data_IF_969190563705
#
_entry.id   IF_969190563705
#
_cell.length_a   1.000
_cell.length_b   1.000
_cell.length_c   1.000
_cell.angle_alpha   90.00
_cell.angle_beta   90.00
_cell.angle_gamma   90.00
#
_symmetry.space_group_name_H-M   'P 1'
#
loop_
_entity.id
_entity.type
_entity.pdbx_description
1 polymer ?
#
# COMPACT_ATOMS: atom_id res chain seq x y z
N UNK A 1 2.96 -12.37 5.87
CA UNK A 1 1.82 -12.86 5.09
C UNK A 1 2.79 -12.48 3.85
N UNK A 2 2.18 -12.90 2.39
CA UNK A 2 2.64 -12.93 1.22
C UNK A 2 2.13 -12.09 0.70
N UNK A 3 2.07 -10.68 -0.08
CA UNK A 3 1.11 -9.51 -0.69
C UNK A 3 2.06 -9.37 -2.31
N UNK A 4 1.38 -8.90 -2.85
CA UNK A 4 2.52 -8.30 -4.53
C UNK A 4 2.21 -6.54 -3.76
N UNK A 5 3.27 -5.91 -3.80
CA UNK A 5 3.46 -4.62 -3.83
C UNK A 5 4.20 -4.03 -5.33
N UNK A 6 3.13 -3.00 -6.12
CA UNK A 6 3.90 -2.84 -7.20
C UNK A 6 4.09 -3.31 -7.75
N UNK A 7 3.91 -4.95 -8.33
CA UNK A 7 4.26 -6.27 -9.03
C UNK A 7 4.98 -6.84 -8.67
N UNK A 8 5.64 -6.25 -7.69
CA UNK A 8 6.97 -7.48 -6.74
C UNK A 8 6.02 -8.02 -5.51
N UNK A 9 6.38 -9.92 -5.25
CA UNK A 9 5.65 -10.28 -4.28
C UNK A 9 6.67 -9.74 -3.14
N UNK A 10 6.52 -9.70 -1.85
CA UNK A 10 7.11 -9.26 -0.69
C UNK A 10 6.43 -10.23 0.73
N UNK A 11 7.03 -10.23 1.51
CA UNK A 11 6.73 -10.81 2.74
C UNK A 11 6.76 -9.55 3.88
N UNK A 12 5.43 -9.65 4.31
CA UNK A 12 4.95 -8.33 5.06
C UNK A 12 4.73 -9.18 6.53
N UNK A 13 4.64 -8.43 7.44
CA UNK A 13 4.34 -8.15 8.70
C UNK A 13 2.88 -7.83 9.03
N UNK A 14 3.08 -6.80 7.78
CA UNK A 14 1.80 -5.49 8.27
C UNK A 14 0.45 -6.39 8.14
N UNK A 15 -0.95 -5.37 8.98
CA UNK A 15 -2.29 -6.16 8.72
C UNK A 15 -2.72 -5.23 7.98
N UNK A 16 -3.04 -3.93 8.05
CA UNK A 16 -3.36 -2.67 7.11
C UNK A 16 -2.38 -2.15 6.58
N UNK A 17 -3.50 -1.09 5.26
CA UNK A 17 -2.67 -0.40 4.62
C UNK A 17 -1.83 0.17 5.35
N UNK A 18 -2.36 1.49 6.14
CA UNK A 18 -1.72 2.19 7.18
C UNK A 18 -0.20 1.60 7.94
N UNK A 19 0.08 0.36 8.22
CA UNK A 19 0.88 -0.01 8.51
C UNK A 19 1.83 -0.61 7.79
N UNK A 20 1.37 -1.43 6.26
CA UNK A 20 2.57 -1.67 5.34
C UNK A 20 2.89 -0.21 4.41
N UNK A 21 2.37 0.77 4.93
CA UNK A 21 3.23 1.54 4.37
C UNK A 21 4.52 2.70 5.61
N UNK A 22 4.11 2.20 6.67
CA UNK A 22 5.13 2.33 7.96
C UNK A 22 6.66 1.12 7.48
N UNK A 23 5.59 0.10 7.68
CA UNK A 23 6.76 -1.13 7.43
C UNK A 23 7.97 -1.28 5.98
N UNK A 24 7.15 -0.22 4.84
CA UNK A 24 7.96 0.32 3.69
C UNK A 24 8.33 1.28 3.69
N UNK A 25 8.87 2.20 4.74
CA UNK A 25 9.13 3.25 4.95
C UNK A 25 8.80 4.31 4.04
N UNK A 26 7.34 4.42 3.58
CA UNK A 26 6.41 5.45 2.74
C UNK A 26 5.88 6.51 3.84
N UNK A 27 6.55 8.10 4.00
CA UNK A 27 5.97 8.59 4.95
C UNK A 27 5.40 10.05 4.03
N UNK A 28 4.76 10.73 4.57
CA UNK A 28 3.68 11.94 4.38
C UNK A 28 2.10 11.07 3.26
N UNK A 29 1.68 12.48 2.91
CA UNK A 29 0.58 11.89 1.91
C UNK A 29 0.36 11.89 0.63
N UNK A 30 1.61 12.08 -0.22
CA UNK A 30 1.89 12.45 -1.36
C UNK A 30 1.82 11.26 -2.76
N UNK A 31 0.89 10.26 -2.25
CA UNK A 31 1.02 9.07 -2.98
C UNK A 31 -0.47 8.39 -2.82
N UNK A 32 -1.04 7.66 -3.97
CA UNK A 32 -2.28 6.91 -3.76
C UNK A 32 -2.17 5.55 -3.64
N UNK A 33 -2.72 5.17 -3.21
CA UNK A 33 -2.67 3.35 -2.89
C UNK A 33 -3.76 2.64 -3.59
N UNK A 34 -3.80 1.82 -4.34
CA UNK A 34 -4.80 0.64 -4.67
C UNK A 34 -4.82 -0.37 -4.08
N UNK A 35 -5.64 -1.09 -3.50
CA UNK A 35 -5.47 -2.40 -3.22
C UNK A 35 -6.57 -3.17 -4.15
N UNK A 36 -6.08 -4.57 -5.06
CA UNK A 36 -7.15 -5.38 -5.61
C UNK A 36 -7.23 -4.17 -6.42
N UNK A 37 -7.23 -3.03 -6.97
CA UNK A 37 -7.31 -2.37 -8.26
C UNK A 37 -8.07 -1.13 -7.77
N UNK A 38 -8.63 -1.60 -6.47
CA UNK A 38 -9.79 -0.50 -5.47
C UNK A 38 -8.81 0.47 -5.42
N UNK A 39 -8.99 1.81 -5.51
CA UNK A 39 -8.26 3.41 -4.48
C UNK A 39 -9.03 3.01 -3.11
N UNK A 40 -7.82 3.36 -2.30
CA UNK A 40 -8.22 3.14 -0.76
C UNK A 40 -7.90 4.85 -0.70
N UNK A 41 -8.71 5.65 0.06
CA UNK A 41 -8.76 6.97 0.11
C UNK A 41 -7.97 7.03 1.67
N UNK A 42 -7.19 7.75 1.78
CA UNK A 42 -6.21 8.16 2.94
C UNK A 42 -6.92 8.13 3.96
N UNK A 43 -7.92 8.08 4.10
CA UNK A 43 -8.78 8.61 5.36
C UNK A 43 -9.38 7.06 5.86
N UNK A 44 -9.29 5.89 5.00
CA UNK A 44 -9.23 4.49 5.35
C UNK A 44 -8.12 3.63 5.46
N UNK A 45 -7.08 4.48 4.93
CA UNK A 45 -5.93 3.38 5.14
C UNK A 45 -5.61 2.52 5.97
N UNK A 46 -6.30 3.25 7.36
CA UNK A 46 -5.83 2.71 9.03
C UNK A 46 -6.64 1.12 9.44
N UNK A 47 -8.17 1.39 8.49
CA UNK A 47 -8.80 0.36 8.85
C UNK A 47 -9.28 -0.33 7.47
N UNK A 48 -8.46 -0.18 6.54
CA UNK A 48 -8.12 -1.34 5.27
C UNK A 48 -7.58 -2.50 5.87
N UNK A 49 -7.97 -3.77 6.37
CA UNK A 49 -6.89 -5.05 6.28
C UNK A 49 -6.55 -5.28 5.27
N UNK A 50 -5.00 -6.12 5.24
CA UNK A 50 -4.35 -7.05 4.34
C UNK A 50 -4.86 -8.24 4.48
N UNK A 51 -5.10 -9.13 3.45
CA UNK A 51 -5.20 -10.70 3.18
C UNK A 51 -3.78 -11.10 2.38
N UNK A 52 -3.17 -12.11 2.67
CA UNK A 52 -2.52 -12.88 1.97
C UNK A 52 -3.13 -12.92 0.50
N UNK A 53 -1.81 -12.61 -0.45
CA UNK A 53 -2.46 -12.65 -1.75
C UNK A 53 -2.63 -11.49 -2.59
N UNK A 54 -3.05 -10.34 -1.41
CA UNK A 54 -3.57 -9.17 -1.92
C UNK A 54 -2.60 -8.75 -2.93
N UNK A 55 -3.29 -7.47 -3.54
CA UNK A 55 -2.38 -6.81 -4.57
C UNK A 55 -2.18 -5.18 -4.53
N UNK A 56 -0.85 -4.90 -3.79
CA UNK A 56 -1.32 -3.07 -3.35
C UNK A 56 -0.67 -2.14 -4.40
N UNK A 57 -0.49 -1.13 -4.73
CA UNK A 57 -0.58 -0.71 -5.79
C UNK A 57 -0.23 0.77 -5.10
N UNK A 58 1.14 1.51 -4.72
CA UNK A 58 1.39 2.64 -4.09
C UNK A 58 2.11 3.56 -5.54
N UNK A 59 1.36 4.54 -5.80
CA UNK A 59 1.19 5.55 -6.70
C UNK A 59 1.92 6.61 -6.17
N UNK A 60 2.83 7.15 -6.69
CA UNK A 60 3.83 8.45 -6.17
C UNK A 60 3.50 9.37 -7.26
N UNK A 61 3.56 10.34 -6.97
CA UNK A 61 3.86 11.30 -8.49
C UNK A 61 5.07 11.79 -8.57
N UNK A 62 5.46 11.60 -9.89
CA UNK A 62 6.80 12.13 -10.56
C UNK A 62 7.04 13.29 -10.20
N UNK A 63 8.25 13.82 -9.95
CA UNK A 63 8.20 14.93 -9.53
C UNK A 63 9.21 15.67 -10.70
N UNK A 64 8.64 16.75 -11.56
CA UNK A 64 9.38 17.31 -12.25
C UNK A 64 10.10 16.42 -13.59
N UNK A 65 9.28 15.37 -13.55
CA UNK A 65 9.92 14.18 -14.59
C UNK A 65 10.88 13.55 -13.27
#
# INVERSE_FOLDING_TARGET
>A
MRVTVNGEQREIAAASVAALLTELDYEGTHFAIALNYDVVPKSRWADTPLNPGDEIEIITPRQGG
#
